data_IF_756216397941
#
_entry.id   IF_756216397941
#
_cell.length_a   1.000
_cell.length_b   1.000
_cell.length_c   1.000
_cell.angle_alpha   90.00
_cell.angle_beta   90.00
_cell.angle_gamma   90.00
#
_symmetry.space_group_name_H-M   'P 1'
#
loop_
_entity.id
_entity.type
_entity.pdbx_description
1 polymer ?
#
# COMPACT_ATOMS: atom_id res chain seq x y z
N UNK A 1 21.21 -20.02 3.35
CA UNK A 1 20.06 -19.30 2.61
C UNK A 1 20.10 -18.22 2.73
N UNK A 2 19.97 -17.24 2.26
CA UNK A 2 20.52 -15.80 2.61
C UNK A 2 18.57 -15.60 2.84
N UNK A 3 18.12 -14.96 4.42
CA UNK A 3 17.03 -14.54 4.64
C UNK A 3 17.29 -13.24 3.88
N UNK A 4 16.39 -12.98 3.13
CA UNK A 4 16.11 -11.78 2.10
C UNK A 4 14.83 -11.25 3.22
N UNK A 5 15.34 -10.57 4.52
CA UNK A 5 14.45 -9.46 4.56
C UNK A 5 13.99 -8.64 4.03
N UNK A 6 12.53 -8.74 3.63
CA UNK A 6 11.55 -8.13 3.56
C UNK A 6 10.71 -6.94 4.03
N UNK A 7 10.80 -5.27 3.96
CA UNK A 7 9.69 -4.26 5.10
C UNK A 7 8.80 -4.34 4.28
N UNK A 8 8.19 -3.39 4.75
CA UNK A 8 6.67 -3.14 4.63
C UNK A 8 6.80 -1.54 4.80
N UNK A 9 6.23 -1.09 4.03
CA UNK A 9 6.19 0.52 3.82
C UNK A 9 4.96 0.26 3.29
N UNK A 10 4.18 1.64 4.06
CA UNK A 10 2.56 1.84 3.73
C UNK A 10 2.38 3.13 3.55
N UNK A 11 2.08 3.67 2.52
CA UNK A 11 2.03 5.62 2.19
C UNK A 11 0.59 5.78 2.31
N UNK A 12 0.00 6.45 2.82
CA UNK A 12 -1.28 7.39 2.40
C UNK A 12 -0.98 8.47 1.68
N UNK A 13 -1.25 8.95 0.60
CA UNK A 13 -0.79 10.26 -0.33
C UNK A 13 -2.07 10.60 -1.45
N UNK A 14 -3.30 9.92 -1.66
CA UNK A 14 -3.79 10.39 -2.75
C UNK A 14 -4.06 9.16 -3.45
N UNK A 15 -4.40 9.35 -4.58
CA UNK A 15 -4.24 8.71 -5.50
C UNK A 15 -3.69 7.13 -5.47
N UNK A 16 -3.74 6.20 -5.34
CA UNK A 16 -3.38 5.01 -5.62
C UNK A 16 -2.60 4.59 -7.36
N UNK A 17 -3.28 4.82 -7.94
CA UNK A 17 -2.83 4.45 -9.28
C UNK A 17 -1.56 5.37 -9.79
N UNK A 18 -1.20 6.68 -9.32
CA UNK A 18 -0.19 7.33 -9.54
C UNK A 18 0.51 7.20 -8.99
N UNK A 19 0.46 6.30 -7.56
CA UNK A 19 1.88 6.09 -6.33
C UNK A 19 2.08 4.39 -6.73
N UNK A 20 1.52 3.66 -7.31
CA UNK A 20 1.98 2.19 -7.29
C UNK A 20 2.43 2.14 -8.71
N UNK A 21 2.43 2.98 -10.03
CA UNK A 21 3.37 3.23 -11.19
C UNK A 21 4.87 3.44 -11.02
N UNK A 22 5.22 4.26 -10.51
CA UNK A 22 6.61 4.42 -10.20
C UNK A 22 7.30 3.79 -9.12
N UNK A 23 6.87 2.89 -7.84
CA UNK A 23 6.98 1.94 -7.61
C UNK A 23 7.21 0.18 -8.05
N UNK A 24 6.52 0.05 -9.07
CA UNK A 24 6.29 -0.94 -9.60
C UNK A 24 8.10 -1.73 -10.41
N UNK A 25 7.76 0.03 -11.10
CA UNK A 25 9.24 0.03 -11.96
C UNK A 25 10.79 0.23 -11.52
N UNK A 26 10.54 0.44 -9.76
CA UNK A 26 11.43 0.67 -8.91
C UNK A 26 12.75 -1.09 -8.42
N UNK A 27 13.56 -0.86 -8.87
CA UNK A 27 14.67 -2.38 -8.64
C UNK A 27 14.54 -2.34 -6.84
N UNK A 28 14.15 -3.74 -6.66
CA UNK A 28 14.15 -3.76 -4.93
C UNK A 28 12.70 -3.62 -4.89
N UNK A 29 11.59 -2.94 -5.17
CA UNK A 29 10.02 -3.37 -4.77
C UNK A 29 10.07 -4.53 -5.36
N UNK A 30 9.31 -5.75 -4.50
CA UNK A 30 8.97 -6.85 -4.66
C UNK A 30 7.39 -7.18 -4.89
N UNK A 31 6.98 -6.35 -4.31
CA UNK A 31 5.35 -6.33 -4.37
C UNK A 31 4.66 -4.91 -3.98
N UNK A 32 3.12 -4.31 -4.58
CA UNK A 32 3.08 -3.12 -4.29
C UNK A 32 1.28 -3.71 -4.04
N UNK A 33 0.52 -2.99 -3.45
CA UNK A 33 -0.88 -3.40 -2.41
C UNK A 33 -1.94 -2.25 -2.30
N UNK A 34 -2.48 -1.78 -3.38
CA UNK A 34 -3.67 -0.78 -3.36
C UNK A 34 -4.71 -1.38 -1.98
N UNK A 35 -5.07 -0.31 -1.19
CA UNK A 35 -6.04 -1.10 -0.04
C UNK A 35 -6.32 0.40 0.65
N UNK A 36 -7.18 0.01 1.49
CA UNK A 36 -8.08 1.08 2.35
C UNK A 36 -7.27 0.63 3.93
N UNK A 37 -7.04 1.76 5.01
CA UNK A 37 -6.28 1.84 5.98
C UNK A 37 -6.69 3.05 6.98
N UNK A 38 -6.85 2.88 8.14
CA UNK A 38 -6.85 4.30 8.94
C UNK A 38 -8.53 4.68 9.38
N UNK A 39 -9.64 4.12 8.59
CA UNK A 39 -11.14 4.15 9.41
C UNK A 39 -11.56 2.63 10.45
N UNK A 40 -12.53 3.44 11.08
CA UNK A 40 -13.09 2.33 12.19
C UNK A 40 -14.00 1.23 11.50
N UNK A 41 -14.35 0.84 10.37
CA UNK A 41 -14.63 -0.14 9.97
C UNK A 41 -14.02 -1.21 9.34
N UNK A 42 -14.48 -2.46 10.02
CA UNK A 42 -13.47 -3.61 9.98
C UNK A 42 -13.73 -4.41 8.80
N UNK A 43 -13.22 -4.56 7.70
CA UNK A 43 -12.96 -5.21 6.33
C UNK A 43 -13.98 -4.44 5.47
N UNK A 44 -13.81 -3.18 5.43
CA UNK A 44 -15.00 -2.07 4.55
C UNK A 44 -14.97 -2.84 3.17
N UNK A 45 -16.16 -2.54 2.73
CA UNK A 45 -16.60 -2.63 1.03
C UNK A 45 -15.77 -1.23 0.37
N UNK A 46 -15.74 -1.48 -1.35
CA UNK A 46 -15.06 -0.76 -1.92
C UNK A 46 -16.31 0.62 -2.17
N UNK A 47 -17.61 0.54 -1.59
CA UNK A 47 -19.04 1.28 -1.89
C UNK A 47 -18.59 2.01 -0.14
N UNK A 48 -18.25 1.27 1.20
CA UNK A 48 -18.22 1.69 2.50
C UNK A 48 -17.31 3.26 2.37
N UNK A 49 -16.12 2.60 1.53
CA UNK A 49 -14.94 3.47 1.53
C UNK A 49 -15.74 4.85 0.67
N UNK A 50 -16.10 4.44 -0.35
CA UNK A 50 -16.52 5.76 -1.48
C UNK A 50 -17.21 6.36 -1.14
N UNK A 51 -18.36 6.22 -0.14
CA UNK A 51 -19.38 6.69 0.51
C UNK A 51 -18.83 7.64 1.97
N UNK A 52 -17.37 7.67 1.83
CA UNK A 52 -17.14 8.04 3.09
C UNK A 52 -17.29 8.29 4.51
N UNK A 53 -18.35 7.34 4.51
CA UNK A 53 -18.92 6.51 6.03
C UNK A 53 -17.79 5.86 7.03
N UNK A 54 -16.70 5.52 6.35
CA UNK A 54 -16.54 3.94 6.52
C UNK A 54 -14.97 4.40 7.30
N UNK A 55 -14.29 6.39 7.41
CA UNK A 55 -13.29 6.66 8.03
C UNK A 55 -11.73 6.16 6.91
N UNK A 56 -12.14 5.60 6.14
CA UNK A 56 -10.98 4.49 5.63
C UNK A 56 -9.95 5.36 4.71
N UNK A 57 -9.03 5.60 4.77
CA UNK A 57 -7.73 6.55 3.74
C UNK A 57 -7.72 5.44 2.51
N UNK A 58 -7.22 6.19 1.61
CA UNK A 58 -6.37 4.85 0.06
C UNK A 58 -5.31 5.30 0.60
N UNK A 59 -4.58 3.73 0.69
CA UNK A 59 -3.13 3.52 0.63
C UNK A 59 -2.50 2.74 -0.31
N UNK A 60 -1.30 2.68 -0.17
CA UNK A 60 -0.50 1.35 -0.93
C UNK A 60 0.52 0.96 0.33
N UNK A 61 0.37 -0.32 0.21
CA UNK A 61 1.71 -0.78 0.95
C UNK A 61 2.37 -1.47 0.38
N UNK A 62 3.73 -1.65 0.23
CA UNK A 62 5.06 -2.03 -0.81
C UNK A 62 5.76 -2.61 0.26
N UNK A 63 6.28 -3.97 -0.11
CA UNK A 63 7.45 -4.95 0.06
C UNK A 63 8.50 -4.71 -0.89
N UNK A 64 9.67 -4.42 -0.19
CA UNK A 64 11.08 -3.91 -0.59
C UNK A 64 11.85 -4.54 0.27
N UNK A 65 13.38 -4.64 -0.44
CA UNK A 65 14.23 -5.40 -0.10
C UNK A 65 15.00 -3.95 0.24
N UNK A 66 15.44 -3.96 1.68
CA UNK A 66 16.29 -2.72 2.50
C UNK A 66 17.74 -2.74 2.40
N UNK A 67 18.08 -3.69 1.52
CA UNK A 67 19.48 -4.47 1.15
C UNK A 67 19.96 -3.60 -0.15
N UNK A 68 18.72 -3.44 -0.77
CA UNK A 68 19.03 -2.48 -1.86
C UNK A 68 18.69 -0.65 -1.90
N UNK A 69 17.76 -0.33 -0.71
CA UNK A 69 17.65 1.04 -0.37
C UNK A 69 18.63 1.37 0.71
#
# INVERSE_FOLDING_TARGET
MSEKTYELATFAGGCFWCMVKPFDELPGIHKVLSGYAGGHVENPTYEQVKAGTSGHLEVVQITFDPSIF
#
